data_IF_528989247991
#
_entry.id   IF_528989247991
#
_cell.length_a   1.000
_cell.length_b   1.000
_cell.length_c   1.000
_cell.angle_alpha   90.00
_cell.angle_beta   90.00
_cell.angle_gamma   90.00
#
_symmetry.space_group_name_H-M   'P 1'
#
loop_
_entity.id
_entity.type
_entity.pdbx_description
1 polymer ?
#
# COMPACT_ATOMS: atom_id res chain seq x y z
N UNK A 1 -28.23 -9.54 -2.71
CA UNK A 1 -27.80 -8.54 -3.46
C UNK A 1 -26.91 -9.62 -4.76
N UNK A 2 -26.57 -9.97 -5.73
CA UNK A 2 -25.89 -10.78 -6.35
C UNK A 2 -24.58 -10.78 -6.47
N UNK A 3 -23.73 -11.55 -6.58
CA UNK A 3 -22.16 -12.03 -6.50
C UNK A 3 -21.57 -11.16 -6.94
N UNK A 4 -21.96 -10.81 -8.40
CA UNK A 4 -21.54 -9.69 -9.44
C UNK A 4 -21.63 -8.30 -9.16
N UNK A 5 -22.91 -7.96 -8.44
CA UNK A 5 -23.08 -6.57 -7.89
C UNK A 5 -22.22 -6.22 -6.49
N UNK A 6 -21.99 -7.59 -5.78
CA UNK A 6 -20.98 -7.12 -4.44
C UNK A 6 -19.57 -7.30 -5.41
N UNK A 7 -18.99 -7.84 -6.01
CA UNK A 7 -17.77 -7.46 -6.73
C UNK A 7 -17.76 -6.46 -7.49
N UNK A 8 -18.58 -5.82 -8.29
CA UNK A 8 -18.73 -4.70 -8.83
C UNK A 8 -18.57 -3.07 -7.81
N UNK A 9 -19.02 -3.64 -6.77
CA UNK A 9 -18.92 -2.33 -5.61
C UNK A 9 -17.75 -2.50 -5.15
N UNK A 10 -17.06 -3.98 -4.85
CA UNK A 10 -15.84 -3.39 -3.91
C UNK A 10 -14.82 -3.03 -5.31
N UNK A 11 -14.72 -3.36 -6.51
CA UNK A 11 -13.97 -2.97 -7.44
C UNK A 11 -14.43 -1.03 -7.31
N UNK A 12 -15.37 -0.53 -7.45
CA UNK A 12 -15.60 0.66 -7.19
C UNK A 12 -15.05 1.15 -5.91
N UNK A 13 -15.30 0.29 -5.01
CA UNK A 13 -14.88 1.36 -3.78
C UNK A 13 -13.04 0.73 -3.76
N UNK A 14 -12.69 0.25 -4.74
CA UNK A 14 -11.26 -0.16 -4.51
C UNK A 14 -10.58 1.09 -5.33
N UNK A 15 -10.85 1.60 -6.56
CA UNK A 15 -10.91 2.58 -7.02
C UNK A 15 -11.14 3.94 -6.37
N UNK A 16 -12.40 4.01 -5.65
CA UNK A 16 -12.62 5.06 -4.89
C UNK A 16 -11.49 5.65 -4.14
N UNK A 17 -11.04 3.93 -3.36
CA UNK A 17 -10.02 4.38 -2.22
C UNK A 17 -8.46 4.66 -2.79
N UNK A 18 -8.32 4.59 -4.19
CA UNK A 18 -6.88 4.14 -4.64
C UNK A 18 -6.65 6.02 -5.20
N UNK A 19 -7.85 6.38 -5.97
CA UNK A 19 -7.73 8.15 -6.17
C UNK A 19 -7.67 8.88 -4.70
N UNK A 20 -8.54 7.75 -3.47
CA UNK A 20 -8.60 9.26 -2.33
C UNK A 20 -7.32 9.20 -1.80
N UNK A 21 -6.53 7.99 -1.84
CA UNK A 21 -4.89 8.15 -1.28
C UNK A 21 -3.98 7.96 -2.02
N UNK A 22 -4.41 8.73 -3.66
CA UNK A 22 -3.25 9.45 -4.35
C UNK A 22 -3.35 10.65 -4.19
N UNK A 23 -4.31 11.49 -4.26
CA UNK A 23 -4.89 12.70 -3.68
C UNK A 23 -4.21 13.13 -2.47
N UNK A 24 -4.64 12.50 -1.49
CA UNK A 24 -3.84 12.98 -0.27
C UNK A 24 -2.38 12.90 -0.21
N UNK A 25 -2.32 11.52 -1.23
CA UNK A 25 -0.45 11.95 -1.06
C UNK A 25 0.73 12.56 -2.05
N UNK A 26 -0.30 13.48 -3.15
CA UNK A 26 0.15 14.76 -4.04
C UNK A 26 0.01 16.03 -2.81
N UNK A 27 -1.06 16.09 -2.18
CA UNK A 27 -1.17 17.35 -1.25
C UNK A 27 -0.32 17.36 -0.01
N UNK A 28 -0.18 16.21 0.84
CA UNK A 28 0.76 15.93 1.94
C UNK A 28 2.36 16.45 1.67
N UNK A 29 2.51 17.57 2.11
CA UNK A 29 4.04 17.50 2.38
C UNK A 29 4.68 17.13 3.32
N UNK A 30 4.11 16.13 4.49
CA UNK A 30 4.97 15.69 5.59
C UNK A 30 5.52 14.65 5.42
N UNK A 31 6.83 14.11 5.32
CA UNK A 31 7.03 12.83 4.95
C UNK A 31 6.37 11.68 6.27
N UNK A 32 6.33 11.83 6.98
CA UNK A 32 5.51 11.46 8.05
C UNK A 32 4.30 10.95 8.36
N UNK A 33 3.56 11.91 7.41
CA UNK A 33 2.41 11.86 7.01
C UNK A 33 2.30 11.13 5.87
N UNK A 34 3.16 11.21 5.08
CA UNK A 34 3.39 10.21 3.55
C UNK A 34 3.64 8.70 3.88
N UNK A 35 4.48 8.64 4.89
CA UNK A 35 4.58 7.15 5.11
C UNK A 35 3.30 6.76 6.43
N UNK A 36 2.51 7.41 6.84
CA UNK A 36 1.32 6.77 7.40
C UNK A 36 0.71 6.46 6.19
N UNK A 37 0.15 7.58 5.37
CA UNK A 37 -0.83 7.36 4.42
C UNK A 37 -0.66 5.94 3.37
N UNK A 38 1.09 5.92 3.00
CA UNK A 38 1.35 4.76 2.27
C UNK A 38 1.12 3.13 3.06
N UNK A 39 1.29 3.20 4.34
CA UNK A 39 1.13 2.63 5.15
C UNK A 39 -0.66 2.02 4.97
N UNK A 40 -1.00 2.92 5.68
CA UNK A 40 -2.63 2.95 5.37
C UNK A 40 -3.24 2.67 3.98
N UNK A 41 -2.92 2.90 3.15
CA UNK A 41 -2.92 2.28 1.66
C UNK A 41 -2.54 0.70 1.78
N UNK A 42 -2.00 0.47 2.25
CA UNK A 42 -1.59 -1.19 2.18
C UNK A 42 -2.41 -1.93 3.03
N UNK A 43 -2.56 -1.49 3.84
CA UNK A 43 -3.98 -2.17 5.10
C UNK A 43 -5.29 -2.07 4.51
N UNK A 44 -5.73 -0.73 4.17
CA UNK A 44 -6.72 -1.27 2.86
C UNK A 44 -6.95 -1.83 1.96
N UNK A 45 -5.56 -1.91 1.11
CA UNK A 45 -5.74 -3.01 0.07
C UNK A 45 -5.81 -3.77 0.55
N UNK A 46 -5.34 -4.43 1.37
CA UNK A 46 -5.18 -5.63 1.77
C UNK A 46 -6.45 -6.49 2.32
N UNK A 47 -7.28 -5.86 3.00
CA UNK A 47 -8.33 -5.83 3.38
C UNK A 47 -9.54 -6.07 2.40
N UNK A 48 -9.27 -4.97 1.43
CA UNK A 48 -10.27 -4.84 0.06
C UNK A 48 -9.98 -6.38 -0.73
N UNK A 49 -8.83 -6.53 -1.04
CA UNK A 49 -8.35 -8.09 -1.58
C UNK A 49 -8.88 -9.16 -0.47
N UNK A 50 -9.04 -9.47 0.15
CA UNK A 50 -9.77 -10.60 1.68
C UNK A 50 -10.98 -10.11 1.34
N UNK A 51 -11.80 -9.13 0.88
CA UNK A 51 -13.05 -8.95 1.18
C UNK A 51 -13.65 -9.63 -0.70
N UNK A 52 -12.59 -9.10 -1.68
CA UNK A 52 -12.63 -10.02 -2.53
C UNK A 52 -12.74 -11.28 -3.18
N UNK A 53 -11.87 -11.58 -2.01
CA UNK A 53 -11.68 -13.68 -2.28
C UNK A 53 -12.72 -14.12 -1.68
N UNK A 54 -12.91 -13.22 -0.52
CA UNK A 54 -14.07 -14.18 0.23
C UNK A 54 -15.65 -14.04 -0.78
N UNK A 55 -16.06 -12.69 -1.02
CA UNK A 55 -17.51 -12.46 -1.85
C UNK A 55 -17.21 -13.24 -3.20
N UNK A 56 -15.67 -13.59 -3.93
CA UNK A 56 -15.73 -14.52 -5.01
C UNK A 56 -15.74 -16.22 -4.57
N UNK A 57 -16.00 -16.69 -3.77
CA UNK A 57 -16.54 -18.05 -3.31
C UNK A 57 -15.21 -18.93 -2.86
N UNK A 58 -14.48 -17.88 -2.68
CA UNK A 58 -12.86 -18.87 -2.43
C UNK A 58 -12.11 -19.11 -3.39
N UNK A 59 -12.43 -19.19 -5.12
CA UNK A 59 -11.72 -19.22 -6.32
C UNK A 59 -10.64 -18.86 -6.24
N UNK A 60 -10.18 -17.61 -5.56
CA UNK A 60 -9.23 -16.97 -5.50
C UNK A 60 -8.27 -17.16 -4.21
N UNK A 61 -8.83 -18.37 -3.43
CA UNK A 61 -7.57 -18.10 -2.12
C UNK A 61 -6.58 -18.65 -2.25
N UNK A 62 -5.78 -19.26 -3.00
CA UNK A 62 -4.78 -19.70 -3.81
C UNK A 62 -3.78 -18.20 -3.96
N UNK A 63 -4.25 -17.64 -4.33
CA UNK A 63 -3.66 -15.89 -4.09
C UNK A 63 -3.45 -15.18 -2.87
N UNK A 64 -4.33 -15.61 -2.13
CA UNK A 64 -3.53 -14.76 -0.16
C UNK A 64 -2.55 -15.26 -0.06
N UNK A 65 -1.54 -16.19 0.09
CA UNK A 65 -0.11 -16.24 0.23
C UNK A 65 0.84 -14.86 -0.70
N UNK A 66 0.33 -14.74 -1.85
CA UNK A 66 0.49 -13.69 -2.82
C UNK A 66 0.54 -12.62 -2.38
N UNK A 67 -0.89 -12.20 -2.22
CA UNK A 67 -1.63 -10.81 -1.51
C UNK A 67 -0.59 -10.14 -0.54
N UNK A 68 -0.19 -11.00 0.58
CA UNK A 68 0.20 -11.20 1.82
C UNK A 68 1.97 -10.13 1.30
N UNK A 69 2.30 -11.45 0.70
CA UNK A 69 3.69 -11.11 0.32
C UNK A 69 3.84 -9.91 -0.68
N UNK A 70 2.99 -9.60 -1.28
CA UNK A 70 3.23 -8.26 -2.13
C UNK A 70 2.71 -7.27 -1.06
N UNK A 71 1.76 -7.51 0.08
CA UNK A 71 1.99 -6.03 1.20
C UNK A 71 2.87 -6.13 2.10
N UNK A 72 3.84 -7.13 2.37
CA UNK A 72 4.63 -7.20 3.31
C UNK A 72 5.89 -6.10 2.14
N UNK A 73 6.30 -6.40 0.99
CA UNK A 73 7.15 -6.05 0.20
C UNK A 73 7.10 -4.67 -0.25
N UNK A 74 5.36 -3.92 -0.19
CA UNK A 74 5.02 -2.65 -0.62
C UNK A 74 5.45 -2.07 0.72
N UNK A 75 5.22 -2.62 1.65
CA UNK A 75 5.13 -1.71 3.25
C UNK A 75 6.46 -1.34 3.43
N UNK A 76 7.46 -2.31 3.02
CA UNK A 76 9.01 -2.28 2.96
C UNK A 76 10.03 -1.59 1.89
N UNK A 77 9.29 -1.37 0.78
CA UNK A 77 9.99 -1.15 -0.01
C UNK A 77 9.92 0.21 -0.47
N UNK A 78 9.41 1.20 0.57
CA UNK A 78 9.70 2.79 0.72
C UNK A 78 9.08 3.09 1.59
N UNK A 79 10.38 4.14 1.72
CA UNK A 79 10.58 5.46 2.77
C UNK A 79 10.39 6.69 2.53
N UNK A 80 9.62 7.24 3.36
CA UNK A 80 10.01 8.77 3.20
C UNK A 80 10.56 9.50 3.90
N UNK A 81 11.78 9.90 3.76
CA UNK A 81 12.37 11.14 5.07
C UNK A 81 12.01 12.13 5.70
N UNK A 82 12.12 11.99 6.68
CA UNK A 82 12.02 13.40 7.82
C UNK A 82 12.49 14.39 7.57
N UNK A 83 13.96 14.20 6.60
CA UNK A 83 14.95 15.38 7.17
C UNK A 83 14.81 16.34 5.22
N UNK A 84 14.99 15.67 4.90
CA UNK A 84 15.06 16.35 3.16
C UNK A 84 13.68 16.09 2.44
N UNK A 85 12.38 14.84 3.14
CA UNK A 85 11.09 14.95 2.49
C UNK A 85 11.42 14.09 1.22
N UNK A 86 12.47 13.31 0.43
CA UNK A 86 12.37 12.67 -0.42
C UNK A 86 12.01 11.42 -0.36
N UNK A 87 11.21 10.80 -1.23
CA UNK A 87 10.82 9.33 -0.98
C UNK A 87 11.86 8.47 -1.49
N UNK A 88 12.73 7.45 -0.82
CA UNK A 88 13.38 6.53 -0.77
C UNK A 88 12.44 5.30 -1.20
N UNK A 89 13.01 4.78 -2.69
CA UNK A 89 12.96 3.11 -2.97
C UNK A 89 14.31 2.34 -2.27
N UNK A 90 13.60 1.29 -1.85
CA UNK A 90 14.88 0.46 -1.85
C UNK A 90 15.15 -0.23 -3.44
N UNK A 91 16.32 -0.75 -3.17
CA UNK A 91 17.24 -0.43 -4.41
C UNK A 91 17.15 -2.09 -4.47
N UNK A 92 17.55 -2.93 -3.98
CA UNK A 92 17.52 -4.49 -3.62
C UNK A 92 17.17 -5.17 -2.52
N UNK A 93 16.65 -6.66 -2.74
CA UNK A 93 16.43 -7.70 -1.67
C UNK A 93 15.70 -7.48 -0.70
N UNK A 94 15.81 -7.69 0.20
CA UNK A 94 14.70 -8.34 1.11
C UNK A 94 14.60 -7.48 2.79
N UNK A 95 15.70 -6.41 2.26
CA UNK A 95 16.48 -5.67 3.24
C UNK A 95 15.04 -4.20 3.62
N UNK A 96 15.20 -3.52 4.75
CA UNK A 96 14.24 -2.46 4.55
C UNK A 96 15.22 -1.23 4.19
N UNK A 97 14.84 0.14 4.23
CA UNK A 97 15.74 0.85 3.43
C UNK A 97 16.34 1.47 5.26
N UNK A 98 17.31 1.76 5.36
CA UNK A 98 17.87 2.18 6.63
C UNK A 98 18.39 3.45 6.37
N UNK A 99 18.99 4.36 4.64
CA UNK A 99 19.08 5.28 5.19
C UNK A 99 18.67 5.93 3.89
N UNK A 100 18.45 7.65 3.60
CA UNK A 100 18.19 8.31 2.66
C UNK A 100 19.21 8.14 1.28
N UNK A 101 18.63 8.17 0.62
CA UNK A 101 19.85 8.00 -0.70
C UNK A 101 20.15 9.62 -1.35
N UNK A 102 19.36 10.67 -0.33
CA UNK A 102 19.74 12.17 -1.29
C UNK A 102 20.46 13.26 -0.15
N UNK A 103 20.20 12.40 1.26
CA UNK A 103 20.42 13.46 2.34
C UNK A 103 21.40 12.37 3.14
N UNK A 104 21.41 11.18 3.00
CA UNK A 104 22.67 10.29 4.02
C UNK A 104 21.43 10.09 5.48
N UNK A 105 20.61 10.46 5.55
CA UNK A 105 20.06 10.44 6.88
C UNK A 105 19.36 9.38 7.24
N UNK A 106 19.37 8.70 8.43
CA UNK A 106 19.15 7.35 8.98
C UNK A 106 17.52 7.31 9.15
N UNK A 107 17.07 6.39 8.49
CA UNK A 107 15.37 6.20 8.99
C UNK A 107 15.45 5.50 10.70
N UNK A 108 15.63 6.58 11.42
CA UNK A 108 15.22 5.73 12.72
C UNK A 108 13.76 5.29 12.88
#
# INVERSE_FOLDING_TARGET
MNQEEMLAKLFVLALLASIFFSFFFLFTKKSSSKNYLWKSLNVVSAFLMFAFVYVSGGYLVVWLPLIVLVTIYNSRSLRFCPSCGKTNIRKSGYLPVKKCQSCGDRFD
#
